data_IF_719222592254
#
_entry.id   IF_719222592254
#
_cell.length_a   1.000
_cell.length_b   1.000
_cell.length_c   1.000
_cell.angle_alpha   90.00
_cell.angle_beta   90.00
_cell.angle_gamma   90.00
#
_symmetry.space_group_name_H-M   'P 1'
#
loop_
_entity.id
_entity.type
_entity.pdbx_description
1 polymer ?
#
# COMPACT_ATOMS: atom_id res chain seq x y z
N UNK A 1 -4.27 0.75 -17.21
CA UNK A 1 -4.27 0.70 -15.45
C UNK A 1 -4.07 1.93 -15.01
N UNK A 2 -2.58 2.99 -15.45
CA UNK A 2 -2.64 3.92 -14.77
C UNK A 2 -3.35 4.96 -16.14
N UNK A 3 -3.65 4.64 -17.49
CA UNK A 3 -4.61 5.41 -18.07
C UNK A 3 -5.70 5.60 -17.81
N UNK A 4 -6.49 5.67 -16.76
CA UNK A 4 -7.33 5.07 -16.01
C UNK A 4 -7.45 6.33 -15.04
N UNK A 5 -6.39 6.25 -14.03
CA UNK A 5 -6.17 7.06 -13.23
C UNK A 5 -5.53 8.36 -13.41
N UNK A 6 -4.96 8.48 -14.51
CA UNK A 6 -3.98 9.83 -15.33
C UNK A 6 -4.76 11.16 -14.81
N UNK A 7 -5.76 12.00 -14.99
CA UNK A 7 -6.70 12.73 -14.81
C UNK A 7 -6.24 12.82 -13.02
N UNK A 8 -6.94 12.06 -12.50
CA UNK A 8 -7.22 12.20 -11.30
C UNK A 8 -5.69 12.21 -10.23
N UNK A 9 -5.10 11.76 -10.82
CA UNK A 9 -3.67 11.79 -10.62
C UNK A 9 -2.72 13.09 -10.14
N UNK A 10 -3.36 13.83 -11.16
CA UNK A 10 -1.98 15.03 -11.61
C UNK A 10 -2.98 16.30 -10.87
N UNK A 11 -4.32 16.52 -11.14
CA UNK A 11 -4.92 17.33 -10.16
C UNK A 11 -5.30 17.51 -8.29
N UNK A 12 -5.11 16.59 -7.78
CA UNK A 12 -5.85 16.18 -6.35
C UNK A 12 -4.75 15.11 -5.64
N UNK A 13 -4.85 13.88 -5.71
CA UNK A 13 -4.67 13.01 -5.35
C UNK A 13 -3.45 11.86 -5.57
N UNK A 14 -2.96 11.67 -3.91
CA UNK A 14 -1.91 10.62 -4.14
C UNK A 14 -2.46 9.30 -4.02
N UNK A 15 -2.59 8.97 -4.71
CA UNK A 15 -3.35 7.92 -5.32
C UNK A 15 -2.62 6.62 -5.59
N UNK A 16 -2.59 5.73 -4.57
CA UNK A 16 -1.49 4.65 -5.16
C UNK A 16 -2.75 3.12 -4.98
N UNK A 17 -2.81 3.34 -6.59
CA UNK A 17 -3.35 2.32 -7.01
C UNK A 17 -5.10 1.64 -7.08
N UNK A 18 -5.69 2.04 -5.59
CA UNK A 18 -6.99 2.15 -4.99
C UNK A 18 -6.96 2.54 -3.37
N UNK A 19 -5.73 3.47 -3.12
CA UNK A 19 -5.82 3.79 -2.03
C UNK A 19 -5.86 5.43 -1.30
N UNK A 20 -6.43 6.08 -0.80
CA UNK A 20 -6.65 7.41 -0.80
C UNK A 20 -6.41 8.52 0.62
N UNK A 21 -5.53 9.29 0.50
CA UNK A 21 -4.78 9.95 1.58
C UNK A 21 -5.42 11.59 1.55
N UNK A 22 -5.70 12.30 2.49
CA UNK A 22 -6.13 13.38 2.80
C UNK A 22 -5.97 13.86 4.22
N UNK A 23 -6.07 15.63 3.95
CA UNK A 23 -4.70 16.57 4.75
C UNK A 23 -6.10 16.82 5.88
N UNK A 24 -7.15 17.18 5.78
CA UNK A 24 -8.67 17.77 6.29
C UNK A 24 -9.90 16.57 6.17
N UNK A 25 -10.74 16.21 7.05
CA UNK A 25 -12.23 15.44 6.77
C UNK A 25 -13.02 16.12 5.90
N UNK A 26 -13.22 17.50 5.63
CA UNK A 26 -14.16 18.05 4.30
C UNK A 26 -13.19 18.05 3.21
N UNK A 27 -11.75 18.30 2.75
CA UNK A 27 -11.44 17.21 1.72
C UNK A 27 -11.60 15.94 1.62
N UNK A 28 -11.11 15.11 2.57
CA UNK A 28 -11.54 13.58 2.04
C UNK A 28 -12.79 13.51 1.82
N UNK A 29 -13.88 13.88 2.01
CA UNK A 29 -15.07 13.40 1.91
C UNK A 29 -15.75 14.05 0.68
N UNK A 30 -14.81 15.50 -0.05
CA UNK A 30 -15.28 16.57 -1.11
C UNK A 30 -14.82 15.12 -2.15
N UNK A 31 -13.55 14.64 -1.80
CA UNK A 31 -12.65 13.34 -2.61
C UNK A 31 -13.61 12.27 -2.66
N UNK A 32 -13.72 11.80 -1.67
CA UNK A 32 -14.90 10.36 -1.99
C UNK A 32 -15.62 10.65 -2.91
N UNK A 33 -16.86 11.62 -2.62
CA UNK A 33 -17.82 11.57 -3.69
C UNK A 33 -17.36 12.30 -5.06
N UNK A 34 -16.66 12.41 -5.34
CA UNK A 34 -16.04 12.61 -6.64
C UNK A 34 -15.70 11.12 -7.21
N UNK A 35 -14.60 10.78 -6.54
CA UNK A 35 -14.97 9.27 -6.93
C UNK A 35 -15.86 8.41 -7.30
N UNK A 36 -16.95 8.85 -5.67
CA UNK A 36 -17.68 7.24 -6.04
C UNK A 36 -18.75 7.66 -7.54
N UNK A 37 -18.84 9.24 -7.96
CA UNK A 37 -19.78 9.68 -8.66
C UNK A 37 -18.60 9.09 -10.23
N UNK A 38 -17.98 9.53 -10.48
CA UNK A 38 -16.75 8.73 -11.45
C UNK A 38 -16.70 7.13 -11.55
N UNK A 39 -16.96 6.39 -10.03
CA UNK A 39 -16.91 4.96 -10.34
C UNK A 39 -18.65 4.56 -11.18
N UNK A 40 -19.42 5.55 -10.90
CA UNK A 40 -20.83 5.31 -11.30
C UNK A 40 -20.72 5.56 -13.12
N UNK A 41 -19.90 6.75 -13.30
CA UNK A 41 -20.02 7.29 -14.64
C UNK A 41 -18.93 5.95 -15.71
N UNK A 42 -17.86 5.47 -14.74
CA UNK A 42 -17.16 4.33 -15.49
C UNK A 42 -17.60 3.17 -15.31
N UNK A 43 -18.71 2.53 -14.91
CA UNK A 43 -19.37 1.43 -14.57
C UNK A 43 -18.34 0.59 -13.63
N UNK A 44 -17.51 1.24 -12.66
CA UNK A 44 -16.61 0.74 -11.74
C UNK A 44 -16.98 0.19 -10.15
N UNK A 45 -17.14 -0.87 -10.26
CA UNK A 45 -17.74 -1.32 -8.70
C UNK A 45 -16.77 -1.16 -7.48
N UNK A 46 -16.96 -0.96 -6.67
CA UNK A 46 -16.23 -0.51 -5.01
C UNK A 46 -16.55 -2.00 -4.54
N UNK A 47 -15.07 -2.71 -4.17
CA UNK A 47 -15.59 -4.28 -3.13
C UNK A 47 -15.30 -3.14 -1.82
N UNK A 48 -17.16 -3.48 -0.84
CA UNK A 48 -16.95 -3.24 -0.45
C UNK A 48 -16.25 -3.58 1.23
N UNK A 49 -15.85 -5.07 0.96
CA UNK A 49 -14.84 -5.65 1.88
C UNK A 49 -13.90 -5.37 2.28
N UNK A 50 -13.23 -4.91 1.03
CA UNK A 50 -12.00 -4.29 0.79
C UNK A 50 -11.37 -2.88 0.72
N UNK A 51 -12.88 -2.03 0.99
CA UNK A 51 -12.80 -1.36 1.00
C UNK A 51 -12.68 -0.07 2.27
N UNK A 52 -11.81 0.53 2.30
CA UNK A 52 -12.08 1.50 4.15
C UNK A 52 -11.90 2.61 3.58
N UNK A 53 -13.13 3.40 4.27
CA UNK A 53 -13.11 4.77 4.34
C UNK A 53 -13.06 5.50 5.29
N UNK A 54 -12.33 6.88 5.34
CA UNK A 54 -11.76 7.57 6.31
C UNK A 54 -11.44 7.08 7.66
N UNK A 55 -10.55 5.79 7.20
CA UNK A 55 -9.77 5.58 8.56
C UNK A 55 -8.26 6.46 8.88
N UNK A 56 -7.74 6.20 10.34
CA UNK A 56 -6.77 7.03 10.77
C UNK A 56 -5.53 6.03 10.18
N UNK A 57 -5.71 4.89 9.97
CA UNK A 57 -4.74 3.84 9.46
C UNK A 57 -4.91 3.16 8.63
N UNK A 58 -4.27 2.49 7.96
CA UNK A 58 -4.51 1.12 7.00
C UNK A 58 -3.36 0.55 6.25
N UNK A 59 -3.47 -0.31 4.80
CA UNK A 59 -2.79 -1.21 4.38
C UNK A 59 -3.04 -0.54 3.17
N UNK A 60 -1.77 -0.13 2.80
CA UNK A 60 -1.46 0.66 1.58
C UNK A 60 -0.05 -0.34 0.59
N UNK A 61 -0.13 -0.98 -0.12
CA UNK A 61 0.57 -1.88 -0.75
C UNK A 61 1.31 -2.52 0.08
N UNK A 62 1.06 -3.08 1.34
CA UNK A 62 1.45 -3.99 1.87
C UNK A 62 2.29 -3.22 3.12
N UNK A 63 2.41 -1.47 2.98
CA UNK A 63 2.38 -1.02 4.39
C UNK A 63 1.16 -0.76 5.13
N UNK A 64 1.55 -0.42 6.46
CA UNK A 64 0.91 0.29 7.17
C UNK A 64 0.76 1.68 7.03
N UNK A 65 -0.09 2.14 6.60
CA UNK A 65 -0.11 4.26 6.69
C UNK A 65 -0.33 4.74 7.80
N UNK A 66 0.04 5.28 8.23
CA UNK A 66 -0.61 6.17 9.55
C UNK A 66 0.21 7.79 9.68
N UNK A 67 -0.30 8.65 10.86
CA UNK A 67 -0.48 9.67 10.94
C UNK A 67 1.39 9.59 11.36
N UNK A 68 1.76 8.46 11.60
CA UNK A 68 3.55 8.63 12.52
C UNK A 68 4.05 8.35 10.90
N UNK A 69 3.61 8.41 9.77
CA UNK A 69 4.39 7.76 8.59
C UNK A 69 4.08 6.13 8.11
N UNK A 70 4.97 5.58 7.56
CA UNK A 70 4.87 4.42 6.53
C UNK A 70 5.81 3.00 7.65
N UNK A 71 4.57 2.37 8.48
CA UNK A 71 5.39 1.25 9.03
C UNK A 71 5.09 0.06 7.85
N UNK A 72 5.63 -0.77 8.23
CA UNK A 72 5.46 -2.59 8.10
C UNK A 72 4.59 -2.77 8.62
N UNK A 73 3.26 -4.03 7.59
CA UNK A 73 2.67 -4.76 8.00
C UNK A 73 3.28 -5.75 8.75
N UNK A 74 3.23 -6.16 10.12
CA UNK A 74 3.45 -6.82 10.77
C UNK A 74 3.31 -8.52 10.61
N UNK A 75 1.87 -8.80 9.89
CA UNK A 75 1.66 -9.84 9.53
C UNK A 75 2.74 -10.31 8.80
N UNK A 76 3.32 -9.36 7.74
CA UNK A 76 4.14 -9.97 6.77
C UNK A 76 5.35 -10.21 7.33
N UNK A 77 5.62 -9.35 8.57
CA UNK A 77 7.09 -9.74 9.48
C UNK A 77 6.94 -11.14 9.86
N UNK A 78 5.22 -11.10 10.48
CA UNK A 78 5.68 -12.84 11.23
C UNK A 78 5.96 -13.96 10.23
N UNK A 79 5.49 -13.71 8.98
CA UNK A 79 5.18 -15.05 7.75
C UNK A 79 6.52 -15.21 7.81
N UNK A 80 7.63 -13.86 7.48
CA UNK A 80 9.04 -14.36 7.04
C UNK A 80 9.42 -14.50 8.53
N UNK A 81 9.39 -14.22 9.35
CA UNK A 81 10.34 -14.49 10.74
C UNK A 81 9.53 -16.56 11.29
N UNK A 82 8.74 -16.83 10.57
CA UNK A 82 8.23 -18.28 10.61
C UNK A 82 9.19 -19.09 9.40
N UNK A 83 9.76 -18.37 8.30
CA UNK A 83 10.40 -19.25 7.19
C UNK A 83 11.29 -20.10 8.08
N UNK A 84 11.43 -21.64 7.23
CA UNK A 84 12.53 -22.47 7.82
C UNK A 84 13.80 -21.66 6.89
N UNK A 85 15.09 -21.90 7.79
CA UNK A 85 16.48 -21.39 7.03
C UNK A 85 16.52 -21.77 5.75
N UNK A 86 16.78 -21.50 4.38
CA UNK A 86 16.84 -22.10 3.31
C UNK A 86 18.23 -22.63 2.52
N UNK A 87 18.40 -24.05 2.38
CA UNK A 87 19.09 -24.95 2.12
C UNK A 87 19.53 -25.43 1.11
N UNK A 88 19.42 -24.49 -0.38
CA UNK A 88 19.45 -24.29 -1.10
C UNK A 88 19.41 -23.11 -1.24
N UNK A 89 20.52 -22.97 -2.86
CA UNK A 89 20.60 -21.40 -3.50
C UNK A 89 19.40 -20.74 -3.70
N UNK A 90 18.03 -21.05 -4.65
CA UNK A 90 17.58 -20.92 -5.11
C UNK A 90 16.62 -20.42 -4.18
N UNK A 91 16.46 -20.81 -2.96
CA UNK A 91 15.93 -20.32 -1.39
C UNK A 91 16.53 -19.21 -1.23
N UNK A 92 17.94 -18.90 -0.88
CA UNK A 92 18.36 -17.97 -0.36
C UNK A 92 18.41 -16.77 -1.45
N UNK A 93 17.98 -17.03 -2.39
CA UNK A 93 17.45 -15.75 -3.36
C UNK A 93 16.14 -15.58 -3.60
N UNK A 94 15.63 -16.13 -3.41
CA UNK A 94 13.88 -15.70 -3.22
C UNK A 94 13.79 -14.82 -1.89
N UNK A 95 14.46 -15.58 -0.61
CA UNK A 95 14.39 -14.79 0.58
C UNK A 95 14.93 -13.21 0.31
N UNK A 96 15.92 -13.17 0.20
CA UNK A 96 16.59 -12.23 -0.38
C UNK A 96 16.05 -11.39 -1.03
N UNK A 97 15.29 -11.50 -2.28
CA UNK A 97 14.34 -10.87 -2.74
C UNK A 97 13.54 -10.32 -2.41
N UNK A 98 12.57 -11.48 -1.20
CA UNK A 98 11.50 -10.69 0.02
C UNK A 98 12.02 -10.14 0.76
N UNK A 99 13.32 -10.19 1.51
CA UNK A 99 13.90 -9.26 2.58
C UNK A 99 14.17 -7.47 1.76
N UNK A 100 14.29 -7.71 0.50
CA UNK A 100 14.70 -6.89 -0.06
C UNK A 100 13.44 -5.76 -0.67
N UNK A 101 12.02 -5.88 -0.48
CA UNK A 101 11.17 -5.33 -0.15
C UNK A 101 11.07 -4.56 1.01
N UNK A 102 11.65 -5.04 2.32
CA UNK A 102 11.81 -4.25 3.24
C UNK A 102 13.23 -3.57 3.49
N UNK A 103 14.00 -3.53 2.36
CA UNK A 103 15.23 -2.84 2.54
C UNK A 103 15.24 -1.40 3.41
N UNK A 104 14.41 -0.64 3.08
CA UNK A 104 14.47 0.90 4.01
C UNK A 104 13.83 0.77 5.15
N UNK A 105 13.61 -0.20 5.82
CA UNK A 105 12.98 -0.56 7.26
C UNK A 105 14.20 -1.23 8.08
N UNK A 106 15.68 -1.62 7.21
CA UNK A 106 16.31 -2.53 8.19
C UNK A 106 17.51 -1.72 8.12
N UNK A 107 18.25 -1.24 9.44
CA UNK A 107 19.21 -0.45 9.26
C UNK A 107 20.59 -1.56 9.33
N UNK A 108 21.23 -0.93 7.92
CA UNK A 108 22.43 -1.84 7.40
C UNK A 108 22.41 -2.49 6.83
N UNK A 109 21.24 -2.61 6.12
CA UNK A 109 20.68 -4.21 4.93
C UNK A 109 22.11 -4.16 3.77
N UNK A 110 22.25 -2.63 3.58
CA UNK A 110 23.25 -3.06 2.65
C UNK A 110 24.78 -4.13 3.05
N UNK A 111 24.78 -3.89 4.26
CA UNK A 111 26.16 -4.31 4.70
C UNK A 111 26.23 -6.29 4.71
N UNK A 112 25.09 -6.63 4.36
CA UNK A 112 24.83 -7.98 4.22
C UNK A 112 24.44 -8.62 2.83
N UNK A 113 24.77 -7.86 2.07
CA UNK A 113 24.68 -7.89 0.03
C UNK A 113 25.94 -8.05 -0.18
#
# INVERSE_FOLDING_TARGET
>A
MLAIFHDMVEKTMNVFMDDFSGSSFENCLSRLDKMLQWCEDTNLSLNWEKSHFMVKEGIVLGHKISKNGIEVDKAKIDVIAKLPPPTIVKGVWSFLGHAGFYRRFIQDCSKIS
#
